data_IF_680249805280
#
_entry.id   IF_680249805280
#
_cell.length_a   1.000
_cell.length_b   1.000
_cell.length_c   1.000
_cell.angle_alpha   90.00
_cell.angle_beta   90.00
_cell.angle_gamma   90.00
#
_symmetry.space_group_name_H-M   'P 1'
#
loop_
_entity.id
_entity.type
_entity.pdbx_description
1 polymer ?
#
# COMPACT_ATOMS: atom_id res chain seq x y z
N UNK A 1 20.19 2.35 10.38
CA UNK A 1 18.73 2.31 11.47
C UNK A 1 17.55 2.49 10.96
N UNK A 2 16.72 1.94 11.01
CA UNK A 2 15.33 1.05 10.47
C UNK A 2 14.62 2.16 11.27
N UNK A 3 13.11 2.36 10.60
CA UNK A 3 12.42 3.20 11.00
C UNK A 3 10.70 1.86 11.50
N UNK A 4 10.09 2.55 11.51
CA UNK A 4 8.97 2.12 11.57
C UNK A 4 7.15 2.43 11.10
N UNK A 5 6.49 1.36 11.03
CA UNK A 5 5.17 1.83 10.49
C UNK A 5 4.44 2.24 12.08
N UNK A 6 3.96 3.30 11.99
CA UNK A 6 3.00 3.48 12.71
C UNK A 6 1.45 3.54 12.78
N UNK A 7 1.49 3.76 11.09
CA UNK A 7 0.37 3.45 10.80
C UNK A 7 0.21 3.31 8.98
N UNK A 8 -0.65 2.14 8.43
CA UNK A 8 -0.38 1.82 7.23
C UNK A 8 -1.63 1.26 6.51
N UNK A 9 -2.33 2.02 5.51
CA UNK A 9 -3.05 1.46 5.12
C UNK A 9 -3.44 1.45 3.32
N UNK A 10 -4.31 0.39 2.61
CA UNK A 10 -5.07 0.57 1.11
C UNK A 10 -6.08 1.34 1.24
N UNK A 11 -6.24 2.57 0.39
CA UNK A 11 -7.48 2.55 0.15
C UNK A 11 -7.65 3.51 -1.05
N UNK A 12 -9.33 3.80 -1.42
CA UNK A 12 -9.54 4.59 -2.65
C UNK A 12 -8.94 5.55 -3.06
N UNK A 13 -9.19 6.49 -1.79
CA UNK A 13 -8.56 7.53 -2.27
C UNK A 13 -7.96 8.30 -0.46
N UNK A 14 -7.12 9.26 -0.78
CA UNK A 14 -6.25 9.78 0.51
C UNK A 14 -6.02 11.59 -0.18
N UNK A 15 -6.07 12.11 1.00
CA UNK A 15 -5.93 13.56 0.99
C UNK A 15 -5.43 13.88 2.39
N UNK A 16 -4.64 15.02 1.78
CA UNK A 16 -3.62 15.80 3.18
C UNK A 16 -4.62 16.98 3.09
N UNK A 17 -5.32 17.23 4.21
CA UNK A 17 -5.67 18.94 4.49
C UNK A 17 -4.54 19.72 4.75
N UNK A 18 -5.37 21.06 4.94
CA UNK A 18 -4.22 22.40 4.59
C UNK A 18 -3.70 22.31 6.11
N UNK A 19 -4.13 21.82 7.26
CA UNK A 19 -3.76 21.58 8.24
C UNK A 19 -2.85 20.04 8.77
N UNK A 20 -2.75 19.42 7.54
CA UNK A 20 -1.80 18.35 7.55
C UNK A 20 -2.35 17.26 7.89
N UNK A 21 -3.41 16.77 8.23
CA UNK A 21 -4.22 16.21 8.48
C UNK A 21 -4.73 15.18 7.32
N UNK A 22 -4.43 13.77 7.53
CA UNK A 22 -4.52 12.92 6.68
C UNK A 22 -6.03 12.60 6.41
N UNK A 23 -6.67 12.50 5.54
CA UNK A 23 -8.02 11.52 5.66
C UNK A 23 -7.62 10.64 4.66
N UNK A 24 -8.69 9.22 5.10
CA UNK A 24 -8.06 8.26 4.01
C UNK A 24 -10.24 7.52 3.90
N UNK A 25 -10.11 7.66 2.67
CA UNK A 25 -11.70 7.06 2.39
C UNK A 25 -11.73 5.71 1.60
N UNK A 26 -12.60 4.83 1.92
CA UNK A 26 -12.54 3.64 1.49
C UNK A 26 -11.29 2.57 1.31
N UNK A 27 -11.18 2.23 2.85
CA UNK A 27 -9.87 1.67 3.53
C UNK A 27 -10.01 0.32 3.03
N UNK A 28 -9.36 -0.44 2.53
CA UNK A 28 -9.64 -2.21 2.03
C UNK A 28 -8.56 -2.88 2.16
N UNK A 29 -8.60 -3.99 2.23
CA UNK A 29 -7.33 -5.42 2.32
C UNK A 29 -7.86 -6.32 1.41
N UNK A 30 -8.97 -6.50 0.64
CA UNK A 30 -8.81 -7.25 -0.55
C UNK A 30 -9.79 -6.59 -1.79
N UNK A 31 -9.52 -7.35 -2.58
CA UNK A 31 -9.71 -7.07 -4.25
C UNK A 31 -10.28 -7.97 -4.50
N UNK A 32 -11.57 -7.75 -4.74
CA UNK A 32 -12.44 -8.98 -5.39
C UNK A 32 -12.45 -8.52 -7.00
N UNK A 33 -12.21 -9.95 -7.64
CA UNK A 33 -11.84 -9.38 -8.84
C UNK A 33 -12.52 -10.35 -9.94
N UNK A 34 -13.35 -10.22 -10.96
CA UNK A 34 -13.77 -11.81 -11.82
C UNK A 34 -13.17 -12.71 -12.31
N UNK A 35 -11.47 -12.48 -12.32
CA UNK A 35 -10.89 -13.55 -13.18
C UNK A 35 -9.32 -12.94 -13.30
N UNK A 36 -8.45 -13.28 -13.84
CA UNK A 36 -7.06 -12.95 -13.79
C UNK A 36 -6.71 -13.24 -15.62
N UNK A 37 -5.74 -11.89 -15.67
CA UNK A 37 -5.26 -10.69 -15.20
C UNK A 37 -5.90 -10.39 -14.78
N UNK A 38 -5.99 -9.40 -13.00
CA UNK A 38 -6.95 -8.33 -13.44
C UNK A 38 -6.47 -6.91 -12.90
N UNK A 39 -6.68 -5.59 -13.60
CA UNK A 39 -6.14 -4.29 -13.13
C UNK A 39 -6.95 -3.72 -12.11
N UNK A 40 -6.29 -3.15 -11.34
CA UNK A 40 -7.00 -2.28 -10.62
C UNK A 40 -6.95 -1.03 -10.66
N UNK A 41 -7.25 0.18 -11.13
CA UNK A 41 -7.12 1.32 -11.97
C UNK A 41 -6.39 2.05 -11.32
N UNK A 42 -6.89 2.19 -10.23
CA UNK A 42 -6.34 3.36 -9.08
C UNK A 42 -6.80 2.93 -7.45
N UNK A 43 -5.57 2.97 -6.83
CA UNK A 43 -5.70 2.92 -4.96
C UNK A 43 -4.35 3.54 -4.66
N UNK A 44 -4.61 3.91 -3.41
CA UNK A 44 -3.30 4.37 -2.33
C UNK A 44 -3.13 4.18 -1.75
N UNK A 45 -1.54 4.25 -1.54
CA UNK A 45 -1.05 3.37 -0.01
C UNK A 45 -0.64 4.84 0.87
N UNK A 46 -0.90 4.80 2.20
CA UNK A 46 -0.83 6.06 2.83
C UNK A 46 0.30 4.66 4.17
N UNK A 47 0.92 5.63 4.34
CA UNK A 47 1.84 5.22 5.43
C UNK A 47 2.57 6.43 6.33
N UNK A 48 2.61 6.20 8.04
CA UNK A 48 3.51 7.43 8.70
C UNK A 48 3.81 6.36 8.72
N UNK A 49 5.96 7.12 8.92
CA UNK A 49 6.68 6.86 9.45
C UNK A 49 7.09 7.37 10.96
N UNK A 50 7.80 6.72 11.70
CA UNK A 50 8.64 7.24 12.35
C UNK A 50 10.24 6.90 11.46
N UNK A 51 10.90 7.89 11.50
CA UNK A 51 12.48 7.76 11.02
C UNK A 51 13.43 8.39 11.90
N UNK A 52 14.92 7.95 11.83
CA UNK A 52 15.75 9.19 12.31
C UNK A 52 15.71 10.26 11.24
N UNK A 53 15.98 11.60 12.26
CA UNK A 53 16.39 12.64 11.42
C UNK A 53 17.42 12.46 10.64
N UNK A 54 16.85 13.13 9.41
CA UNK A 54 17.57 13.21 8.39
C UNK A 54 16.63 13.23 7.22
N UNK A 55 17.49 12.73 5.47
CA UNK A 55 17.32 12.11 4.96
C UNK A 55 16.94 11.18 4.29
N UNK A 56 15.87 10.57 3.99
CA UNK A 56 15.70 9.12 3.82
C UNK A 56 14.92 8.76 2.19
N UNK A 57 15.22 7.50 1.84
CA UNK A 57 14.36 7.23 0.46
C UNK A 57 13.74 6.11 0.81
N UNK A 58 12.15 6.44 0.72
CA UNK A 58 11.50 5.39 0.51
C UNK A 58 10.71 4.62 -0.77
N UNK A 59 11.36 3.24 -0.67
CA UNK A 59 10.95 2.41 -1.91
C UNK A 59 9.43 1.49 -1.62
N UNK A 60 8.07 1.32 -2.44
CA UNK A 60 7.45 0.24 -2.80
C UNK A 60 7.25 -0.43 -3.32
N UNK A 61 7.34 -1.85 -2.77
CA UNK A 61 7.39 -2.99 -3.86
C UNK A 61 6.38 -3.64 -3.60
N UNK A 62 5.41 -4.31 -4.78
CA UNK A 62 4.53 -5.51 -4.16
C UNK A 62 5.12 -6.47 -4.89
N UNK A 63 4.66 -7.33 -3.74
CA UNK A 63 5.46 -8.79 -3.99
C UNK A 63 4.41 -10.14 -3.95
N UNK A 64 4.17 -10.47 -4.61
CA UNK A 64 3.23 -11.68 -5.00
C UNK A 64 2.79 -13.03 -4.03
N UNK A 65 2.24 -13.62 -3.42
CA UNK A 65 2.60 -14.61 -2.61
C UNK A 65 3.38 -15.22 -2.72
N UNK A 66 4.07 -15.76 -4.08
CA UNK A 66 5.51 -16.96 -4.02
C UNK A 66 6.33 -15.81 -3.22
N UNK A 67 6.23 -14.44 -3.02
CA UNK A 67 7.56 -13.82 -2.23
C UNK A 67 8.49 -12.67 -3.77
N UNK A 68 8.20 -13.30 -4.64
CA UNK A 68 8.98 -12.32 -5.90
C UNK A 68 8.09 -11.34 -6.52
N UNK A 69 8.64 -10.16 -6.34
CA UNK A 69 8.45 -8.63 -6.90
C UNK A 69 7.87 -8.53 -8.31
N UNK A 70 6.64 -8.35 -8.64
CA UNK A 70 6.06 -8.29 -9.45
C UNK A 70 5.52 -6.71 -10.12
N UNK A 71 6.51 -5.57 -9.88
CA UNK A 71 6.38 -4.07 -9.81
C UNK A 71 7.49 -3.67 -10.48
N UNK A 72 7.55 -3.67 -12.30
CA UNK A 72 8.44 -3.22 -12.50
C UNK A 72 9.10 -2.10 -12.30
N UNK A 73 8.57 -1.04 -11.91
CA UNK A 73 9.28 0.15 -11.71
C UNK A 73 8.80 0.64 -10.12
N UNK A 74 8.66 0.38 -9.18
CA UNK A 74 8.41 0.45 -7.79
C UNK A 74 8.32 1.81 -7.75
N UNK A 75 7.14 2.77 -7.25
CA UNK A 75 7.84 4.05 -6.55
C UNK A 75 8.88 4.25 -5.55
N UNK A 76 9.85 5.43 -5.59
CA UNK A 76 10.54 5.88 -5.01
C UNK A 76 10.47 7.04 -3.99
N UNK A 77 10.28 7.45 -2.95
CA UNK A 77 10.29 8.78 -2.70
C UNK A 77 10.90 9.44 -1.78
N UNK A 78 11.73 10.11 -2.01
CA UNK A 78 12.74 11.20 -0.79
C UNK A 78 11.74 11.70 -0.11
N UNK A 79 12.07 11.45 1.44
CA UNK A 79 11.44 12.16 2.59
C UNK A 79 12.30 12.68 3.50
N UNK A 80 12.06 13.93 4.32
CA UNK A 80 12.95 14.03 5.30
C UNK A 80 12.55 14.33 6.78
N UNK A 81 13.01 13.93 7.60
CA UNK A 81 12.30 13.31 8.97
C UNK A 81 13.33 14.42 9.85
N UNK A 82 12.03 15.06 10.66
CA UNK A 82 12.62 16.30 11.58
C UNK A 82 12.17 15.85 13.14
N UNK A 83 12.55 16.10 13.88
CA UNK A 83 12.87 15.78 15.37
C UNK A 83 11.55 15.86 16.00
N UNK A 84 11.08 14.81 16.38
CA UNK A 84 9.58 14.45 17.32
C UNK A 84 8.13 14.49 16.36
N UNK A 85 8.59 14.53 14.75
CA UNK A 85 7.11 14.68 14.13
C UNK A 85 7.44 12.88 12.84
N UNK A 86 6.49 12.27 12.56
CA UNK A 86 6.33 11.30 11.86
C UNK A 86 6.32 11.55 10.91
N UNK A 87 6.85 10.99 9.10
CA UNK A 87 6.74 10.87 7.84
C UNK A 87 5.49 10.48 7.54
N UNK A 88 4.33 11.20 6.67
CA UNK A 88 3.50 11.08 6.10
C UNK A 88 3.97 10.99 4.37
N UNK A 89 3.58 9.22 4.32
CA UNK A 89 4.05 8.82 2.53
C UNK A 89 2.63 8.59 2.02
N UNK A 90 2.32 8.89 0.87
CA UNK A 90 1.21 9.07 0.29
C UNK A 90 1.19 8.23 -1.22
N UNK A 91 1.28 7.15 -1.47
CA UNK A 91 1.67 7.24 -3.06
C UNK A 91 0.30 6.76 -3.87
N UNK A 92 -0.22 7.18 -4.53
CA UNK A 92 -0.88 6.92 -5.85
C UNK A 92 -0.32 5.89 -6.72
N UNK A 93 -1.27 4.81 -6.37
CA UNK A 93 -0.78 3.67 -7.34
C UNK A 93 -2.22 3.39 -8.60
N UNK A 94 -1.21 3.46 -9.80
CA UNK A 94 -2.76 3.45 -10.98
C UNK A 94 -1.87 2.11 -11.95
N UNK A 95 -3.00 1.35 -12.26
CA UNK A 95 -3.29 0.43 -13.19
C UNK A 95 -2.57 -0.82 -12.41
N UNK A 96 -2.43 -0.95 -11.40
CA UNK A 96 -1.96 -1.90 -10.76
C UNK A 96 -2.63 -3.72 -11.30
N UNK A 97 -1.47 -4.49 -11.31
CA UNK A 97 -1.44 -5.46 -12.62
C UNK A 97 -1.52 -6.73 -11.21
N UNK A 98 -2.44 -7.91 -11.71
CA UNK A 98 -2.34 -8.74 -10.72
C UNK A 98 -2.40 -9.94 -10.94
N UNK A 99 -2.31 -11.12 -11.34
CA UNK A 99 -1.82 -12.08 -11.96
C UNK A 99 -1.98 -13.53 -11.22
N UNK A 100 -1.87 -13.57 -10.03
CA UNK A 100 -2.66 -14.38 -8.88
C UNK A 100 -3.54 -14.35 -8.05
N UNK A 101 -4.62 -15.21 -7.28
CA UNK A 101 -4.90 -14.91 -6.10
C UNK A 101 -4.46 -14.94 -4.97
N UNK A 102 -4.64 -14.50 -3.99
CA UNK A 102 -3.84 -14.61 -2.66
C UNK A 102 -3.42 -13.89 -2.13
N UNK A 103 -2.77 -13.14 -1.22
CA UNK A 103 -2.27 -12.35 -0.43
C UNK A 103 -0.56 -11.48 -0.85
N UNK A 104 -1.05 -10.78 -1.44
CA UNK A 104 0.17 -9.82 -2.22
C UNK A 104 0.59 -9.04 -0.80
N UNK A 105 1.95 -8.42 -0.85
CA UNK A 105 2.21 -7.55 0.23
C UNK A 105 3.06 -6.43 -0.67
N UNK A 106 2.43 -4.60 0.10
CA UNK A 106 3.32 -4.16 -0.85
C UNK A 106 4.60 -3.65 0.54
N UNK A 107 5.72 -3.74 0.41
CA UNK A 107 6.74 -3.60 1.31
C UNK A 107 7.24 -2.61 0.91
N UNK A 108 7.24 -2.02 2.11
CA UNK A 108 8.37 -0.30 2.25
C UNK A 108 9.56 -0.59 2.69
N UNK A 109 10.51 0.31 2.22
CA UNK A 109 12.03 -0.09 2.66
C UNK A 109 12.12 1.56 3.01
N UNK A 110 13.43 1.58 4.12
CA UNK A 110 14.16 2.87 4.02
C UNK A 110 15.22 2.69 4.10
N UNK A 111 15.66 3.32 2.90
CA UNK A 111 17.27 3.46 2.98
C UNK A 111 17.65 2.05 2.75
N UNK A 112 16.55 1.37 2.06
CA UNK A 112 17.32 -0.32 1.68
C UNK A 112 16.84 -1.29 2.67
N UNK A 113 16.42 -0.85 3.74
CA UNK A 113 15.99 -1.39 4.27
C UNK A 113 14.71 -1.80 4.67
N UNK A 114 13.57 -3.51 5.21
CA UNK A 114 12.19 -3.28 5.20
C UNK A 114 12.01 -2.97 6.43
N UNK A 115 10.94 -2.25 6.70
CA UNK A 115 10.61 -1.56 7.61
C UNK A 115 9.10 -2.30 8.14
N UNK A 116 8.26 -2.73 6.55
CA UNK A 116 7.12 -3.72 7.08
C UNK A 116 6.28 -3.48 5.96
N UNK A 117 5.35 -3.94 5.94
CA UNK A 117 4.34 -4.35 5.04
C UNK A 117 2.96 -4.22 5.03
N UNK A 118 2.29 -4.00 3.62
CA UNK A 118 0.53 -3.89 3.89
C UNK A 118 0.15 -4.77 3.00
N UNK A 119 -0.52 -6.30 3.45
CA UNK A 119 -1.37 -6.91 3.11
C UNK A 119 -2.49 -6.53 2.31
N UNK A 120 -2.65 -7.12 1.16
CA UNK A 120 -4.00 -7.41 0.23
C UNK A 120 -3.89 -8.32 -0.71
N UNK A 121 -5.28 -8.96 -0.34
CA UNK A 121 -5.51 -10.44 -0.81
C UNK A 121 -6.24 -10.12 -2.23
N UNK A 122 -6.51 -10.87 -3.68
CA UNK A 122 -7.01 -11.18 -4.35
C UNK A 122 -7.32 -11.94 -4.88
N UNK A 123 -9.02 -11.83 -4.42
CA UNK A 123 -10.00 -12.86 -4.08
C UNK A 123 -10.37 -12.96 -5.23
N UNK A 124 -11.45 -14.27 -6.32
CA UNK A 124 -12.49 -14.29 -7.05
C UNK A 124 -13.59 -13.50 -6.54
N UNK A 125 -14.49 -12.72 -7.41
CA UNK A 125 -15.82 -12.30 -7.04
C UNK A 125 -15.89 -13.55 -7.22
N UNK A 126 -17.48 -13.50 -5.97
CA UNK A 126 -18.14 -15.13 -6.39
C UNK A 126 -19.08 -14.66 -7.40
N UNK A 127 -20.19 -15.52 -7.92
CA UNK A 127 -21.17 -15.21 -8.66
C UNK A 127 -22.35 -14.44 -8.00
N UNK A 128 -23.79 -13.65 -8.65
CA UNK A 128 -24.36 -12.90 -7.90
C UNK A 128 -25.37 -13.85 -6.84
N UNK A 129 -25.59 -15.06 -7.34
CA UNK A 129 -26.63 -16.15 -7.23
C UNK A 129 -25.58 -16.98 -6.05
N UNK A 130 -24.68 -17.12 -5.46
CA UNK A 130 -23.91 -17.80 -4.71
C UNK A 130 -23.37 -16.83 -3.38
N UNK A 131 -23.73 -15.34 -3.75
CA UNK A 131 -23.00 -14.30 -2.89
C UNK A 131 -23.95 -14.69 -1.20
N UNK A 132 -23.51 -14.87 -0.36
CA UNK A 132 -23.92 -14.76 0.98
C UNK A 132 -24.47 -13.02 0.98
N UNK A 133 -25.24 -13.08 1.72
CA UNK A 133 -25.88 -11.94 2.21
C UNK A 133 -25.06 -11.43 3.63
N UNK A 134 -24.53 -10.29 4.01
CA UNK A 134 -23.98 -9.64 5.17
C UNK A 134 -25.12 -9.07 6.18
N UNK A 135 -25.05 -10.00 6.65
CA UNK A 135 -26.43 -9.54 8.03
C UNK A 135 -25.98 -9.16 9.37
#
# INVERSE_FOLDING_TARGET
MSGEIRLGALCDHALVGQDGKVSLMGIFRNISVSGLPAQHPRMFLEAILGLDVGAHNVVVRLLRPDGQQSMPNPPEISVHAVAGQDVNVIVELNNMSFTTYGTHKFELTVDGEAVGSLPVSIVQMQPPGERRRAN
#
